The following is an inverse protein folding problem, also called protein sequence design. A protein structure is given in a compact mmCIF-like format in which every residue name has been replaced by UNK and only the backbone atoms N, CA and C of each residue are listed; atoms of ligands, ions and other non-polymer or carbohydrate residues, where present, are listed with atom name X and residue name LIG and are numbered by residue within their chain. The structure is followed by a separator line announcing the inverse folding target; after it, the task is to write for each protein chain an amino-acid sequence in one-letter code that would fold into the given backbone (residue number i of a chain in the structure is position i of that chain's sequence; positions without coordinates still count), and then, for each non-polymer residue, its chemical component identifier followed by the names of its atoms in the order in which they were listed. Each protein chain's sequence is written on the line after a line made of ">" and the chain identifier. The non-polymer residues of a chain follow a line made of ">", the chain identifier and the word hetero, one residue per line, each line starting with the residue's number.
data_IF_811443563074
#
_entry.id   IF_811443563074
#
_cell.length_a   1.000
_cell.length_b   1.000
_cell.length_c   1.000
_cell.angle_alpha   90.00
_cell.angle_beta   90.00
_cell.angle_gamma   90.00
#
_symmetry.space_group_name_H-M   'P 1'
#
loop_
_entity.id
_entity.type
_entity.pdbx_description
1 polymer ?
#
# COMPACT_ATOMS: atom_id res chain seq x y z
N UNK A 1 -32.41 -35.85 -16.07
CA UNK A 1 -31.46 -37.32 -15.23
C UNK A 1 -30.59 -37.90 -15.82
N UNK A 2 -29.52 -37.70 -15.79
CA UNK A 2 -28.05 -38.06 -16.03
C UNK A 2 -27.24 -38.47 -14.67
N UNK A 3 -26.70 -39.40 -13.97
CA UNK A 3 -25.87 -39.69 -12.76
C UNK A 3 -24.71 -39.63 -13.31
N UNK A 4 -23.25 -38.84 -12.97
CA UNK A 4 -22.67 -39.41 -12.93
C UNK A 4 -21.60 -39.69 -11.05
N UNK A 5 -21.41 -40.60 -11.01
CA UNK A 5 -20.51 -40.94 -9.73
C UNK A 5 -19.24 -40.89 -10.22
N UNK A 6 -18.41 -39.86 -9.22
CA UNK A 6 -16.89 -40.32 -8.82
C UNK A 6 -16.19 -41.22 -8.36
N UNK A 7 -15.67 -42.08 -8.26
CA UNK A 7 -15.07 -43.37 -7.66
C UNK A 7 -13.26 -42.17 -6.89
N UNK A 8 -13.08 -42.56 -5.51
CA UNK A 8 -12.15 -42.12 -4.89
C UNK A 8 -10.90 -43.14 -5.24
N UNK A 9 -9.77 -42.95 -6.18
CA UNK A 9 -8.79 -43.86 -6.01
C UNK A 9 -7.37 -43.32 -5.33
N UNK A 10 -6.47 -43.65 -4.47
CA UNK A 10 -5.56 -43.75 -3.83
C UNK A 10 -4.28 -44.13 -4.71
N UNK A 11 -3.64 -42.72 -5.36
CA UNK A 11 -2.19 -42.94 -5.31
C UNK A 11 -1.23 -41.93 -4.99
N UNK A 12 -0.47 -41.94 -3.97
CA UNK A 12 1.16 -42.06 -3.82
C UNK A 12 2.18 -41.76 -5.01
N UNK A 13 2.94 -40.52 -4.54
CA UNK A 13 3.91 -39.98 -4.60
C UNK A 13 3.86 -39.04 -5.39
N UNK A 14 3.70 -37.36 -4.74
CA UNK A 14 4.81 -36.71 -4.45
C UNK A 14 5.40 -35.94 -5.88
N UNK A 15 4.41 -35.60 -6.37
CA UNK A 15 5.03 -33.70 -6.85
C UNK A 15 3.92 -33.80 -7.15
N UNK A 16 3.32 -32.34 -6.73
CA UNK A 16 1.92 -31.27 -7.31
C UNK A 16 2.77 -29.97 -8.68
N UNK A 17 2.13 -30.72 -9.72
CA UNK A 17 1.85 -29.30 -10.62
C UNK A 17 0.81 -28.60 -10.30
N UNK A 18 0.67 -27.44 -10.15
CA UNK A 18 -0.87 -26.82 -9.82
C UNK A 18 -0.82 -26.45 -11.10
N UNK A 19 -2.24 -26.84 -12.14
CA UNK A 19 -2.78 -26.50 -13.60
C UNK A 19 -3.69 -25.17 -12.92
N UNK A 20 -3.48 -24.13 -13.53
CA UNK A 20 -4.12 -23.08 -13.34
C UNK A 20 -5.91 -23.62 -14.09
N UNK A 21 -6.88 -23.01 -13.09
CA UNK A 21 -7.93 -22.73 -13.69
C UNK A 21 -8.78 -21.88 -12.56
N UNK A 22 -9.37 -20.95 -13.60
CA UNK A 22 -10.64 -20.12 -12.87
C UNK A 22 -10.94 -19.06 -11.07
N UNK A 23 -10.53 -17.95 -11.33
CA UNK A 23 -11.03 -17.41 -9.93
C UNK A 23 -12.23 -16.95 -10.18
N UNK A 24 -12.86 -17.48 -9.24
CA UNK A 24 -14.56 -16.34 -9.05
C UNK A 24 -14.45 -15.90 -8.01
N UNK A 25 -14.79 -14.70 -8.05
CA UNK A 25 -13.82 -13.58 -6.67
C UNK A 25 -14.57 -12.87 -5.61
N UNK A 26 -15.92 -14.15 -5.94
CA UNK A 26 -16.40 -13.98 -3.86
C UNK A 26 -15.10 -14.48 -3.08
N UNK A 27 -14.64 -14.68 -3.77
CA UNK A 27 -13.39 -15.70 -3.34
C UNK A 27 -12.24 -15.09 -3.46
N UNK A 28 -11.54 -14.58 -3.30
CA UNK A 28 -10.00 -14.07 -3.37
C UNK A 28 -8.75 -15.01 -3.17
N UNK A 29 -9.72 -16.25 -2.78
CA UNK A 29 -8.82 -17.74 -2.19
C UNK A 29 -7.92 -18.18 -3.57
N UNK A 30 -7.03 -17.17 -3.62
CA UNK A 30 -5.61 -17.36 -4.36
C UNK A 30 -5.63 -18.44 -3.04
N UNK A 31 -5.08 -19.18 -3.09
CA UNK A 31 -5.04 -20.17 -2.05
C UNK A 31 -4.05 -20.10 -1.28
N UNK A 32 -3.69 -20.03 0.28
CA UNK A 32 -3.01 -19.75 1.03
C UNK A 32 -1.19 -19.46 0.37
N UNK A 33 -1.46 -18.31 0.17
CA UNK A 33 0.13 -17.83 -0.33
C UNK A 33 1.10 -17.37 0.45
N UNK A 34 2.39 -17.64 0.70
CA UNK A 34 3.08 -16.45 1.08
C UNK A 34 3.16 -15.20 1.02
N UNK A 35 3.37 -15.00 2.15
CA UNK A 35 3.12 -13.17 1.72
C UNK A 35 4.48 -12.80 1.00
N UNK A 36 5.63 -13.50 0.67
CA UNK A 36 6.50 -12.72 -0.04
C UNK A 36 6.72 -13.16 -1.71
N UNK A 37 5.29 -14.72 -1.73
CA UNK A 37 5.03 -14.41 -3.27
C UNK A 37 4.12 -13.32 -3.72
N UNK A 38 3.91 -12.51 -3.01
CA UNK A 38 3.18 -11.22 -3.84
C UNK A 38 4.32 -10.05 -4.53
N UNK A 39 5.46 -10.28 -4.03
CA UNK A 39 6.48 -9.61 -5.03
C UNK A 39 6.57 -9.81 -6.24
N UNK A 40 5.95 -11.39 -6.73
CA UNK A 40 6.39 -12.29 -8.09
C UNK A 40 5.09 -12.77 -8.58
N UNK A 41 3.67 -11.71 -8.36
CA UNK A 41 2.48 -12.04 -8.12
C UNK A 41 2.51 -12.23 -10.13
N UNK A 42 1.46 -13.60 -10.40
CA UNK A 42 1.07 -13.37 -11.59
C UNK A 42 -0.20 -13.87 -11.66
N UNK A 43 -0.99 -13.03 -12.56
CA UNK A 43 -2.42 -13.16 -13.02
C UNK A 43 -2.97 -14.01 -14.03
N UNK A 44 -1.78 -13.63 -15.00
CA UNK A 44 -1.81 -14.23 -15.92
C UNK A 44 -0.45 -14.79 -16.92
N UNK A 45 -0.49 -16.03 -17.32
CA UNK A 45 0.71 -16.37 -17.90
C UNK A 45 1.42 -15.94 -18.75
N UNK A 46 0.91 -15.22 -19.40
CA UNK A 46 1.38 -13.87 -20.87
C UNK A 46 1.81 -12.68 -20.07
N UNK A 47 1.62 -12.22 -18.90
CA UNK A 47 1.75 -10.96 -18.26
C UNK A 47 2.87 -10.80 -17.50
N UNK A 48 4.00 -10.10 -17.62
CA UNK A 48 5.06 -10.14 -16.57
C UNK A 48 4.47 -10.57 -15.00
N UNK A 49 5.28 -10.82 -13.67
CA UNK A 49 5.19 -10.71 -12.86
C UNK A 49 4.94 -9.27 -11.84
N UNK A 50 3.46 -9.12 -11.46
CA UNK A 50 3.43 -7.83 -11.01
C UNK A 50 4.27 -7.45 -9.51
N UNK A 51 4.79 -6.53 -9.38
CA UNK A 51 5.87 -6.56 -8.34
C UNK A 51 4.81 -5.42 -7.35
N UNK A 52 4.10 -5.81 -6.46
CA UNK A 52 3.56 -5.14 -5.10
C UNK A 52 4.51 -4.96 -4.18
N UNK A 53 5.41 -5.29 -4.00
CA UNK A 53 6.49 -5.28 -2.72
C UNK A 53 7.98 -5.23 -3.22
N UNK A 54 8.51 -4.32 -3.40
CA UNK A 54 10.27 -3.77 -3.62
C UNK A 54 10.83 -4.94 -3.27
N UNK A 55 11.78 -5.78 -4.28
CA UNK A 55 12.54 -6.88 -4.00
C UNK A 55 13.58 -6.80 -2.63
N UNK A 56 13.66 -5.68 -2.30
CA UNK A 56 15.31 -5.72 -1.34
C UNK A 56 13.92 -5.32 0.07
N UNK A 57 12.56 -4.91 0.63
CA UNK A 57 12.31 -5.66 1.08
C UNK A 57 12.16 -6.98 1.64
N UNK A 58 11.73 -7.61 0.13
CA UNK A 58 11.62 -9.26 0.47
C UNK A 58 12.48 -10.13 1.79
N UNK A 59 13.34 -10.13 1.84
CA UNK A 59 14.91 -10.51 2.56
C UNK A 59 14.32 -10.57 3.79
N UNK A 60 13.94 -9.23 4.56
CA UNK A 60 13.69 -8.77 5.84
C UNK A 60 12.38 -9.18 6.16
N UNK A 61 11.32 -9.89 5.49
CA UNK A 61 10.17 -10.40 5.64
C UNK A 61 10.14 -11.42 6.28
N UNK A 62 9.23 -12.15 6.90
CA UNK A 62 8.89 -13.46 7.65
C UNK A 62 7.97 -14.11 6.07
N UNK A 63 8.29 -15.31 6.54
CA UNK A 63 7.37 -16.09 4.82
C UNK A 63 6.11 -16.40 5.85
N UNK A 64 5.40 -16.18 5.57
CA UNK A 64 4.02 -16.16 6.31
C UNK A 64 2.99 -16.20 5.39
N UNK A 65 2.13 -17.48 5.49
CA UNK A 65 1.20 -18.01 4.44
C UNK A 65 -0.16 -17.01 5.22
N UNK A 66 -1.12 -17.21 4.33
CA UNK A 66 -2.47 -16.36 4.42
C UNK A 66 -3.14 -16.12 2.65
N UNK A 67 -3.89 -14.58 2.91
CA UNK A 67 -4.88 -14.42 1.27
C UNK A 67 -5.05 -13.15 1.50
N UNK A 68 -5.50 -12.71 0.37
CA UNK A 68 -5.70 -11.47 -0.19
C UNK A 68 -7.32 -10.84 0.44
N UNK A 69 -7.29 -9.92 1.03
CA UNK A 69 -8.91 -10.00 0.92
C UNK A 69 -9.16 -8.18 0.42
N UNK A 70 -10.21 -7.79 0.35
CA UNK A 70 -10.75 -6.91 0.50
C UNK A 70 -11.19 -5.71 1.14
N UNK A 71 -10.90 -4.76 1.83
CA UNK A 71 -10.90 -4.27 2.89
C UNK A 71 -11.56 -2.71 2.95
N UNK A 72 -13.23 -2.49 3.57
CA UNK A 72 -13.71 -1.10 3.57
C UNK A 72 -13.19 -0.41 4.58
N UNK A 73 -12.68 0.55 4.78
CA UNK A 73 -12.42 1.13 6.73
C UNK A 73 -14.01 1.92 6.68
N UNK A 74 -13.80 1.00 8.28
CA UNK A 74 -15.73 1.84 8.73
C UNK A 74 -15.30 2.96 8.77
N UNK A 75 -16.77 3.51 8.33
CA UNK A 75 -16.89 5.23 8.78
C UNK A 75 -16.15 6.17 7.71
N UNK A 76 -15.85 5.28 6.33
CA UNK A 76 -14.55 6.24 5.53
C UNK A 76 -15.34 6.02 4.14
N UNK A 77 -15.04 6.96 3.47
CA UNK A 77 -15.69 7.31 2.14
C UNK A 77 -15.40 5.74 1.14
N UNK A 78 -16.04 5.15 0.66
CA UNK A 78 -15.64 3.77 -0.11
C UNK A 78 -14.28 3.82 -1.51
N UNK A 79 -14.45 5.19 -1.65
CA UNK A 79 -12.97 5.38 -2.37
C UNK A 79 -11.60 5.27 -1.95
N UNK A 80 -11.82 4.69 -0.35
CA UNK A 80 -10.07 4.34 0.41
C UNK A 80 -10.27 3.28 0.70
N UNK A 81 -10.75 2.48 0.09
CA UNK A 81 -10.69 0.58 -0.11
C UNK A 81 -9.47 0.08 -0.51
N UNK A 82 -8.78 -0.86 0.17
CA UNK A 82 -7.42 -1.26 0.12
C UNK A 82 -7.79 -2.82 -0.09
N UNK A 83 -6.81 -3.26 -0.41
CA UNK A 83 -6.61 -5.05 -0.80
C UNK A 83 -5.33 -5.16 0.89
N UNK A 84 -6.02 -5.59 1.45
CA UNK A 84 -5.42 -6.15 2.25
C UNK A 84 -5.02 -7.74 2.23
N UNK A 85 -3.77 -8.05 3.41
CA UNK A 85 -3.08 -9.33 3.53
C UNK A 85 -3.48 -9.85 4.64
N UNK A 86 -4.57 -11.15 5.15
CA UNK A 86 -4.71 -11.39 6.35
C UNK A 86 -3.71 -13.02 6.40
N UNK A 87 -2.70 -13.00 7.72
CA UNK A 87 -2.68 -14.37 7.58
C UNK A 87 -3.56 -15.25 8.20
N UNK A 88 -2.86 -16.58 8.03
CA UNK A 88 -3.46 -17.67 8.91
C UNK A 88 -4.11 -17.76 10.17
N UNK A 89 -3.76 -16.93 10.88
CA UNK A 89 -3.89 -16.79 12.00
C UNK A 89 -5.02 -15.74 12.25
N UNK A 90 -5.55 -15.36 11.26
CA UNK A 90 -6.80 -14.25 11.17
C UNK A 90 -6.28 -12.71 11.54
N UNK A 91 -5.11 -12.68 12.00
CA UNK A 91 -4.30 -11.48 12.12
C UNK A 91 -3.80 -10.55 10.40
N UNK A 92 -4.02 -9.29 10.50
CA UNK A 92 -3.83 -8.66 9.25
C UNK A 92 -1.91 -8.56 8.98
N UNK A 93 -1.23 -8.40 8.51
CA UNK A 93 0.12 -8.68 8.08
C UNK A 93 0.73 -7.52 8.20
N UNK A 94 1.39 -7.04 9.28
CA UNK A 94 2.46 -5.81 9.32
C UNK A 94 3.54 -5.70 9.29
N UNK A 95 3.96 -4.76 7.87
CA UNK A 95 5.12 -4.29 7.63
C UNK A 95 5.90 -4.08 9.03
N UNK A 96 7.24 -4.44 8.71
CA UNK A 96 8.14 -3.81 9.68
C UNK A 96 7.94 -2.49 10.62
N UNK A 97 7.46 -1.81 10.05
CA UNK A 97 7.22 -0.22 10.65
C UNK A 97 5.69 -0.84 11.64
N UNK A 98 5.27 -1.80 11.72
CA UNK A 98 4.00 -1.39 12.52
C UNK A 98 2.92 -1.11 11.80
N UNK A 99 2.77 -0.93 10.50
CA UNK A 99 1.51 -0.43 9.72
C UNK A 99 1.09 -1.37 8.94
N UNK A 100 -0.20 -2.62 8.95
CA UNK A 100 -0.87 -3.21 8.22
C UNK A 100 -0.54 -2.67 6.42
N UNK A 101 0.20 -4.34 6.08
CA UNK A 101 0.39 -4.17 4.62
C UNK A 101 -1.03 -3.53 3.67
N UNK A 102 -0.81 -2.90 2.78
CA UNK A 102 -2.33 -2.83 2.05
C UNK A 102 -2.07 -2.18 0.92
N UNK A 103 -2.98 -2.30 -0.18
CA UNK A 103 -2.30 -2.04 -1.80
C UNK A 103 -4.21 -0.71 -2.02
N UNK A 104 -4.15 0.47 -1.81
CA UNK A 104 -5.46 1.48 -1.88
C UNK A 104 -6.01 0.60 -3.50
N UNK A 105 -7.08 0.57 -3.40
CA UNK A 105 -7.31 0.37 -4.97
C UNK A 105 -7.62 1.48 -5.71
N UNK A 106 -8.03 2.84 -5.55
CA UNK A 106 -7.72 3.66 -6.06
C UNK A 106 -6.09 3.63 -6.95
N UNK A 107 -4.96 3.52 -6.24
CA UNK A 107 -3.63 3.17 -7.22
C UNK A 107 -3.50 1.92 -8.21
N UNK A 108 -4.32 1.00 -8.05
CA UNK A 108 -4.71 -0.20 -9.03
C UNK A 108 -5.51 0.60 -9.89
N UNK A 109 -6.42 1.38 -10.04
CA UNK A 109 -7.12 1.88 -11.45
C UNK A 109 -6.15 3.01 -11.85
N UNK A 110 -4.88 3.64 -11.45
CA UNK A 110 -4.35 4.53 -11.75
C UNK A 110 -2.68 3.97 -12.00
N UNK A 111 -2.72 3.29 -11.53
CA UNK A 111 -1.43 2.52 -12.09
C UNK A 111 -1.66 1.30 -13.13
N UNK A 112 -0.83 1.83 -14.29
CA UNK A 112 -0.73 0.73 -15.55
C UNK A 112 -0.35 -0.61 -15.16
N UNK A 113 0.76 -0.44 -14.62
CA UNK A 113 1.14 -2.52 -14.11
C UNK A 113 0.57 -2.75 -13.83
N UNK A 114 -0.57 -2.11 -12.96
CA UNK A 114 -1.41 -3.12 -12.01
C UNK A 114 -2.98 -3.06 -12.81
N UNK A 115 -2.72 -3.23 -14.44
CA UNK A 115 -4.08 -3.20 -14.91
C UNK A 115 -4.68 -4.64 -14.74
N UNK A 116 -4.15 -5.65 -14.79
CA UNK A 116 -4.08 -6.93 -14.88
C UNK A 116 -5.19 -7.19 -13.23
N UNK A 117 -4.32 -6.35 -12.09
CA UNK A 117 -5.25 -6.41 -10.94
C UNK A 117 -6.27 -5.90 -10.87
N UNK A 118 -6.82 -4.75 -11.33
CA UNK A 118 -7.62 -4.09 -11.92
C UNK A 118 -8.82 -4.56 -12.72
N UNK A 119 -8.48 -5.23 -13.48
CA UNK A 119 -9.14 -6.03 -14.75
C UNK A 119 -10.16 -6.92 -14.04
N UNK A 120 -9.13 -8.31 -12.84
CA UNK A 120 -9.81 -8.83 -11.81
C UNK A 120 -10.88 -8.24 -11.01
N UNK A 121 -10.56 -6.89 -9.87
CA UNK A 121 -11.39 -6.40 -9.47
C UNK A 121 -12.73 -5.83 -9.80
N UNK A 122 -12.91 -5.39 -11.45
CA UNK A 122 -13.74 -5.23 -12.59
C UNK A 122 -14.54 -5.72 -12.61
N UNK A 123 -14.17 -7.69 -13.38
CA UNK A 123 -14.68 -8.95 -13.13
C UNK A 123 -15.60 -9.37 -11.69
N UNK A 124 -15.29 -8.83 -11.06
CA UNK A 124 -16.16 -9.24 -9.68
C UNK A 124 -16.75 -8.16 -9.08
N UNK A 125 -16.87 -6.78 -9.58
CA UNK A 125 -17.89 -5.79 -9.64
C UNK A 125 -17.44 -4.80 -7.91
N UNK A 126 -16.13 -5.26 -7.52
CA UNK A 126 -15.20 -4.55 -6.72
C UNK A 126 -15.01 -3.02 -7.56
N UNK A 127 -14.57 -2.94 -8.27
CA UNK A 127 -14.29 -1.80 -9.24
C UNK A 127 -15.51 -1.75 -10.31
N UNK A 128 -16.15 -0.83 -10.03
CA UNK A 128 -17.36 -0.16 -10.69
C UNK A 128 -16.77 0.66 -11.76
N UNK A 129 -17.44 0.63 -12.86
CA UNK A 129 -17.13 1.82 -13.94
C UNK A 129 -17.17 3.39 -13.37
N UNK A 130 -18.64 3.37 -12.15
CA UNK A 130 -18.54 4.67 -11.57
C UNK A 130 -17.35 5.25 -10.40
N UNK A 131 -17.05 3.45 -9.92
CA UNK A 131 -16.02 3.78 -9.15
C UNK A 131 -14.83 4.37 -9.87
N UNK A 132 -14.50 3.66 -10.72
CA UNK A 132 -13.26 4.54 -12.13
C UNK A 132 -13.32 5.89 -11.85
N UNK A 133 -14.71 6.41 -12.77
CA UNK A 133 -14.53 8.01 -12.84
C UNK A 133 -14.77 8.32 -11.20
N UNK A 134 -15.22 8.27 -10.50
CA UNK A 134 -14.95 8.84 -9.19
C UNK A 134 -13.08 9.09 -8.65
N UNK A 135 -12.49 7.73 -8.55
CA UNK A 135 -11.06 7.83 -8.61
C UNK A 135 -10.40 8.88 -9.39
N UNK A 136 -10.55 8.88 -11.27
CA UNK A 136 -10.28 9.97 -12.23
C UNK A 136 -10.55 11.22 -11.53
N UNK A 137 -11.55 11.92 -11.14
CA UNK A 137 -12.04 12.99 -10.52
C UNK A 137 -11.33 13.41 -9.35
N UNK A 138 -11.33 12.84 -8.47
CA UNK A 138 -11.05 12.49 -7.17
C UNK A 138 -9.32 12.78 -7.09
N UNK A 139 -8.48 11.62 -7.75
CA UNK A 139 -7.16 11.73 -7.60
C UNK A 139 -6.19 12.06 -8.79
N UNK A 140 -6.01 13.10 -8.68
CA UNK A 140 -4.64 13.83 -9.71
C UNK A 140 -3.93 12.42 -10.28
N UNK A 141 -3.07 12.04 -11.28
CA UNK A 141 -2.76 11.47 -12.47
C UNK A 141 -1.19 11.13 -11.83
N UNK A 142 -0.90 12.14 -10.93
CA UNK A 142 0.32 12.14 -10.07
C UNK A 142 0.20 11.09 -8.76
N UNK A 143 -0.31 10.82 -8.09
CA UNK A 143 -1.05 10.12 -7.64
C UNK A 143 -0.70 8.08 -7.57
N UNK A 144 -0.46 7.96 -9.08
CA UNK A 144 -0.15 6.53 -9.14
C UNK A 144 0.78 6.07 -8.63
N UNK A 145 2.31 7.43 -8.08
CA UNK A 145 3.36 7.08 -7.58
C UNK A 145 3.05 7.78 -6.29
N UNK A 146 2.39 7.89 -5.66
CA UNK A 146 1.97 8.42 -3.89
C UNK A 146 2.41 6.98 -3.15
N UNK A 147 3.51 6.57 -2.24
CA UNK A 147 3.09 5.75 -1.37
C UNK A 147 2.17 5.65 -0.47
N UNK A 148 1.25 4.75 -1.25
CA UNK A 148 -0.15 4.21 0.09
C UNK A 148 0.12 5.28 1.50
N UNK A 149 0.97 4.95 2.36
CA UNK A 149 1.33 5.77 3.90
C UNK A 149 1.39 6.96 3.89
N UNK A 150 1.28 7.87 2.81
CA UNK A 150 0.73 9.09 2.52
C UNK A 150 -0.37 9.72 2.21
N UNK A 151 -1.18 9.11 2.38
CA UNK A 151 -2.49 9.36 2.05
C UNK A 151 -3.07 8.91 3.22
N UNK A 152 -4.10 10.13 3.66
CA UNK A 152 -4.88 10.18 5.03
C UNK A 152 -6.37 10.32 4.34
N UNK A 153 -7.08 9.16 5.20
CA UNK A 153 -8.19 9.39 4.87
C UNK A 153 -9.23 9.44 6.30
N UNK A 154 -8.24 9.39 7.64
CA UNK A 154 -9.48 9.51 8.61
C UNK A 154 -8.25 9.85 10.00
N UNK A 155 -9.08 10.58 10.57
CA UNK A 155 -8.43 11.05 12.21
C UNK A 155 -8.10 9.78 12.82
N UNK A 156 -6.97 9.99 13.70
CA UNK A 156 -5.93 8.97 13.91
C UNK A 156 -5.85 8.07 13.13
N UNK A 157 -5.35 7.73 11.61
CA UNK A 157 -4.78 6.80 10.84
C UNK A 157 -3.29 7.27 11.35
N UNK A 158 -2.20 6.27 11.62
CA UNK A 158 -1.31 6.24 12.01
C UNK A 158 -0.50 6.41 10.35
N UNK A 159 0.59 7.65 10.18
CA UNK A 159 0.96 8.11 9.17
C UNK A 159 2.77 7.75 9.18
N UNK A 160 3.21 6.88 8.65
CA UNK A 160 5.07 7.41 8.68
C UNK A 160 5.73 8.86 8.15
N UNK A 161 6.39 9.45 9.03
CA UNK A 161 6.95 10.64 8.99
C UNK A 161 8.77 10.65 8.87
N UNK A 162 9.04 11.24 7.66
CA UNK A 162 10.48 11.16 7.75
C UNK A 162 10.36 12.56 8.05
N UNK A 163 11.18 12.56 8.88
CA UNK A 163 11.77 13.85 9.85
C UNK A 163 13.41 14.70 8.85
N UNK A 164 14.03 13.49 7.86
CA UNK A 164 15.09 14.06 8.11
C UNK A 164 14.91 15.16 6.47
N UNK A 165 13.47 15.34 5.88
CA UNK A 165 12.85 15.66 5.05
C UNK A 165 12.63 17.50 5.44
N UNK A 166 12.56 18.16 5.12
CA UNK A 166 12.46 19.45 5.04
C UNK A 166 10.92 20.11 4.80
N UNK A 167 10.36 19.00 3.77
CA UNK A 167 8.96 19.53 4.24
C UNK A 167 8.62 18.18 3.41
N UNK A 168 7.28 17.32 4.46
CA UNK A 168 6.73 16.36 3.88
C UNK A 168 5.24 16.23 3.44
N UNK A 169 4.60 15.87 2.56
CA UNK A 169 3.22 16.29 1.86
C UNK A 169 2.79 15.11 1.99
N UNK A 170 1.80 14.92 3.04
CA UNK A 170 0.43 14.32 3.11
C UNK A 170 -0.74 14.50 2.07
N UNK A 171 -1.62 13.86 2.05
CA UNK A 171 -3.00 13.88 0.79
C UNK A 171 -3.91 13.26 2.03
N UNK A 172 -4.77 14.49 1.60
CA UNK A 172 -6.35 14.36 2.87
C UNK A 172 -7.43 14.05 1.85
N UNK A 173 -7.86 12.62 2.14
CA UNK A 173 -8.69 12.57 0.54
C UNK A 173 -10.48 12.88 2.05
N UNK A 174 -11.45 13.01 1.46
CA UNK A 174 -12.50 13.45 1.08
C UNK A 174 -13.43 12.84 0.20
N UNK A 175 -14.78 12.90 0.53
CA UNK A 175 -15.56 12.12 -0.35
C UNK A 175 -15.41 12.63 -1.83
N UNK A 176 -15.11 13.62 -2.15
CA UNK A 176 -14.70 14.80 -3.42
C UNK A 176 -14.06 15.29 -3.58
N UNK A 177 -13.28 15.52 -2.96
CA UNK A 177 -11.83 16.12 -2.81
C UNK A 177 -10.29 15.47 -2.24
N UNK A 178 -9.61 15.44 -2.90
CA UNK A 178 -8.04 15.39 -2.24
C UNK A 178 -7.57 16.61 -1.66
N UNK A 179 -7.23 16.84 -0.77
CA UNK A 179 -6.17 17.84 -0.30
C UNK A 179 -4.75 18.17 -0.07
N UNK A 180 -3.86 18.51 -0.53
CA UNK A 180 -2.61 18.38 -0.16
C UNK A 180 -2.49 19.35 1.56
N UNK A 181 -1.59 18.59 2.07
CA UNK A 181 -1.37 19.17 3.44
C UNK A 181 0.78 19.02 3.82
N UNK A 182 1.08 20.25 3.60
CA UNK A 182 2.61 20.25 3.54
C UNK A 182 3.08 20.60 4.94
N UNK A 183 3.89 19.04 5.20
CA UNK A 183 4.40 19.11 6.77
C UNK A 183 5.37 19.52 6.69
N UNK A 184 5.71 20.91 7.32
CA UNK A 184 7.45 21.42 7.36
C UNK A 184 8.10 21.20 8.58
N UNK A 185 9.21 20.81 8.78
CA UNK A 185 10.53 20.01 9.79
C UNK A 185 9.97 21.40 10.82
N UNK A 186 9.63 22.43 10.71
CA UNK A 186 9.99 23.77 12.01
C UNK A 186 8.08 23.40 12.76
N UNK A 187 7.34 22.46 11.91
CA UNK A 187 6.08 21.99 12.42
C UNK A 187 6.16 20.87 13.30
N UNK A 188 7.21 20.20 13.86
CA UNK A 188 7.44 19.41 14.56
C UNK A 188 7.99 19.73 15.74
N UNK A 189 8.50 20.95 15.89
CA UNK A 189 9.27 21.03 16.77
C UNK A 189 10.15 20.84 17.09
N UNK A 190 11.04 20.80 15.81
CA UNK A 190 12.30 20.26 16.09
C UNK A 190 12.66 22.16 15.77
N UNK A 191 13.95 22.95 16.29
CA UNK A 191 14.62 24.33 16.10
C UNK A 191 15.41 24.09 15.44
N UNK A 192 15.54 24.93 14.25
CA UNK A 192 16.87 24.55 13.59
C UNK A 192 17.88 25.69 14.33
N UNK A 193 18.84 24.61 14.31
CA UNK A 193 20.29 25.41 14.03
C UNK A 193 20.25 25.22 12.16
N UNK A 194 20.43 25.89 10.85
CA UNK A 194 20.26 25.89 9.86
C UNK A 194 21.69 25.20 9.58
N UNK A 195 21.62 23.72 9.02
CA UNK A 195 22.57 23.40 8.69
C UNK A 195 23.03 24.00 7.12
N UNK A 196 23.69 24.93 7.04
CA UNK A 196 24.21 25.74 6.12
C UNK A 196 24.97 25.04 5.11
N UNK A 197 24.64 24.35 4.10
CA UNK A 197 25.14 23.77 3.64
C UNK A 197 26.00 24.85 2.62
N UNK A 198 26.89 25.38 3.14
CA UNK A 198 27.64 26.32 2.29
C UNK A 198 28.95 25.05 2.18
N UNK A 199 29.22 24.26 1.19
CA UNK A 199 29.27 24.00 0.17
C UNK A 199 29.80 24.85 -1.17
N UNK A 200 30.08 25.96 -0.96
CA UNK A 200 30.21 26.91 -1.94
C UNK A 200 31.83 26.46 -1.92
N UNK A 201 32.09 25.77 -3.42
CA UNK A 201 33.74 25.85 -3.67
C UNK A 201 34.67 26.92 -3.04
N UNK A 202 35.38 26.11 -2.30
CA UNK A 202 37.06 26.83 -2.93
C UNK A 202 38.25 25.62 -2.27
N UNK A 203 38.97 25.56 -2.60
CA UNK A 203 40.15 24.36 -1.82
C UNK A 203 40.62 24.75 -0.64
N UNK A 204 40.75 24.54 0.38
CA UNK A 204 42.47 23.53 0.93
C UNK A 204 41.66 22.90 2.49
N UNK A 205 42.51 22.14 2.52
CA UNK A 205 42.51 20.77 3.26
C UNK A 205 42.43 21.30 4.53
N UNK A 206 41.46 20.54 5.63
CA UNK A 206 41.71 19.25 6.25
C UNK A 206 40.12 19.56 7.40
N UNK A 207 40.27 17.77 7.75
CA UNK A 207 39.42 17.26 9.06
C UNK A 207 38.35 17.06 8.67
N UNK A 208 37.78 15.54 8.32
CA UNK A 208 36.83 14.79 8.51
C UNK A 208 36.60 14.58 9.50
N UNK A 209 35.56 15.63 10.03
CA UNK A 209 34.52 15.12 11.36
C UNK A 209 33.21 14.39 10.49
N UNK A 210 33.57 13.18 10.64
CA UNK A 210 32.79 11.79 10.49
C UNK A 210 31.11 12.50 11.43
N UNK A 211 30.43 12.99 10.78
CA UNK A 211 29.00 13.61 11.12
C UNK A 211 28.31 12.23 11.42
N UNK A 212 27.62 11.35 12.06
CA UNK A 212 27.18 10.32 12.37
C UNK A 212 26.15 10.47 11.04
N UNK A 213 25.89 9.32 10.37
CA UNK A 213 24.93 8.90 9.08
C UNK A 213 23.42 9.29 9.86
N UNK A 214 22.89 9.95 9.08
CA UNK A 214 21.40 10.45 9.65
C UNK A 214 21.20 8.79 9.80
N UNK A 215 20.53 8.58 10.79
CA UNK A 215 19.68 7.26 11.13
C UNK A 215 18.42 7.52 10.78
N UNK A 216 17.96 7.35 9.56
CA UNK A 216 16.78 7.76 9.33
C UNK A 216 15.17 7.17 10.74
N UNK A 217 14.89 7.96 11.46
CA UNK A 217 14.22 8.03 12.90
C UNK A 217 12.65 7.91 11.83
N UNK A 218 11.72 6.81 11.30
CA UNK A 218 10.69 6.89 10.89
C UNK A 218 9.32 6.42 12.08
N UNK A 219 9.13 8.12 12.72
CA UNK A 219 8.60 8.25 13.87
C UNK A 219 6.81 7.95 12.67
N UNK A 220 6.07 7.38 13.81
CA UNK A 220 4.94 6.88 13.68
C UNK A 220 3.67 8.08 14.60
N UNK A 221 2.88 9.24 13.79
CA UNK A 221 2.16 9.80 14.18
C UNK A 221 0.51 9.72 14.53
N UNK A 222 -0.25 9.87 15.34
CA UNK A 222 -1.46 10.34 15.45
C UNK A 222 -2.09 11.61 15.73
N UNK A 223 -3.20 11.91 14.35
CA UNK A 223 -3.67 13.23 14.98
C UNK A 223 -4.35 13.47 15.71
N UNK A 224 -4.49 14.36 16.88
CA UNK A 224 -4.98 14.23 17.93
C UNK A 224 -5.95 14.82 17.99
N UNK A 225 -6.50 16.00 17.15
CA UNK A 225 -7.54 17.01 17.42
C UNK A 225 -7.67 17.92 15.35
N UNK A 226 -9.05 17.26 15.37
CA UNK A 226 -9.62 18.26 14.54
C UNK A 226 -10.56 19.23 14.41
N UNK A 227 -11.04 19.78 15.55
CA UNK A 227 -12.46 20.48 16.08
C UNK A 227 -12.36 21.91 15.49
N UNK A 228 -11.60 22.33 14.54
CA UNK A 228 -11.56 23.59 14.03
C UNK A 228 -11.66 23.31 12.28
N UNK A 229 -12.44 22.37 12.09
CA UNK A 229 -12.45 22.17 10.02
C UNK A 229 -13.70 22.16 9.84
N UNK A 230 -14.93 21.79 10.73
CA UNK A 230 -16.46 21.86 11.05
C UNK A 230 -17.17 22.26 9.97
N UNK A 231 -16.75 23.64 9.66
CA UNK A 231 -17.62 24.29 8.80
C UNK A 231 -17.68 24.28 7.55
N UNK A 232 -16.77 23.60 6.92
CA UNK A 232 -17.00 23.62 5.53
C UNK A 232 -16.38 22.59 4.29
N UNK A 233 -16.34 21.53 4.88
CA UNK A 233 -16.15 19.74 4.42
C UNK A 233 -16.82 18.91 4.70
N UNK A 234 -18.14 19.31 4.78
CA UNK A 234 -18.81 17.61 4.52
C UNK A 234 -20.07 17.86 3.51
#
# INVERSE_FOLDING_TARGET
>A
MLSTLCSWSRAASGLRRFTTSAVNLTDLSIGKIPFTAIADLRIHNDHPPINLLPRFALDRLPSTEGHIYHHIPAERPSLVSELRFRTEDGEDYHMPNKIPWSLPIWRIVKNPELAPIKDLLIKDSIVTPEYIERCERVFPAEFATVPPNRVIYGLRQPFPVHTCRNKTTLWVVGEERVLDLNIGSAWLGYPRPRQTNHLGAHPFAKQCLQVPRCTSFCQVLRWRNWTTMKTGIF
#
